data_IF_775887149820
#
_entry.id   IF_775887149820
#
_cell.length_a   1.000
_cell.length_b   1.000
_cell.length_c   1.000
_cell.angle_alpha   90.00
_cell.angle_beta   90.00
_cell.angle_gamma   90.00
#
_symmetry.space_group_name_H-M   'P 1'
#
loop_
_entity.id
_entity.type
_entity.pdbx_description
1 polymer ?
#
# COMPACT_ATOMS: atom_id res chain seq x y z
N UNK A 1 -19.58 19.58 1.53
CA UNK A 1 -18.10 19.10 1.70
C UNK A 1 -18.22 19.18 -0.23
N UNK A 2 -17.40 20.35 -1.04
CA UNK A 2 -17.30 19.82 -2.51
C UNK A 2 -16.23 18.61 -2.61
N UNK A 3 -16.44 18.55 -4.08
CA UNK A 3 -15.35 17.48 -3.91
C UNK A 3 -13.94 17.57 -4.37
N UNK A 4 -13.62 18.36 -4.31
CA UNK A 4 -11.88 18.58 -4.52
C UNK A 4 -11.62 18.45 -2.98
N UNK A 5 -12.36 19.22 -2.02
CA UNK A 5 -12.50 19.12 -0.57
C UNK A 5 -12.22 17.11 -0.21
N UNK A 6 -13.14 16.83 -0.34
CA UNK A 6 -13.50 15.14 -0.45
C UNK A 6 -12.17 14.45 -1.03
N UNK A 7 -11.83 14.84 -1.55
CA UNK A 7 -10.74 13.92 -2.56
C UNK A 7 -9.22 14.04 -1.92
N UNK A 8 -9.06 15.23 -1.14
CA UNK A 8 -7.64 15.96 -0.52
C UNK A 8 -8.34 14.83 0.97
N UNK A 9 -9.39 14.82 1.80
CA UNK A 9 -9.56 13.96 2.59
C UNK A 9 -8.91 12.73 2.54
N UNK A 10 -10.30 12.19 1.83
CA UNK A 10 -9.65 10.98 0.67
C UNK A 10 -8.08 9.98 0.90
N UNK A 11 -7.29 11.04 0.35
CA UNK A 11 -5.86 10.96 -0.12
C UNK A 11 -5.34 10.84 1.31
N UNK A 12 -5.69 12.16 1.97
CA UNK A 12 -4.93 12.38 3.42
C UNK A 12 -5.28 11.07 4.55
N UNK A 13 -6.16 10.24 4.36
CA UNK A 13 -6.24 9.50 5.29
C UNK A 13 -5.60 8.02 4.31
N UNK A 14 -5.80 7.40 3.59
CA UNK A 14 -5.04 6.55 2.57
C UNK A 14 -3.42 6.76 3.28
N UNK A 15 -2.90 8.34 2.88
CA UNK A 15 -1.39 8.00 3.15
C UNK A 15 -1.03 7.67 4.99
N UNK A 16 -2.17 8.16 5.56
CA UNK A 16 -2.24 7.74 7.05
C UNK A 16 -1.95 6.23 7.39
N UNK A 17 -2.46 5.77 6.23
CA UNK A 17 -2.90 4.13 6.42
C UNK A 17 -1.67 3.61 5.82
N UNK A 18 -1.23 3.94 4.60
CA UNK A 18 -0.06 3.44 4.10
C UNK A 18 1.25 3.82 5.50
N UNK A 19 1.61 4.72 5.92
CA UNK A 19 2.08 5.36 6.99
C UNK A 19 2.08 4.42 8.38
N UNK A 20 0.86 4.19 8.51
CA UNK A 20 0.67 3.22 9.44
C UNK A 20 1.04 1.75 9.52
N UNK A 21 0.94 1.41 8.13
CA UNK A 21 1.32 -0.08 7.87
C UNK A 21 2.99 -0.37 7.74
N UNK A 22 3.58 0.41 7.48
CA UNK A 22 5.29 0.75 7.40
C UNK A 22 5.42 0.75 9.23
N UNK A 23 5.24 1.27 9.47
CA UNK A 23 5.53 1.56 11.13
C UNK A 23 4.97 0.47 11.92
N UNK A 24 3.80 -0.51 11.33
CA UNK A 24 3.95 -1.54 12.14
C UNK A 24 4.35 -2.64 11.44
N UNK A 25 5.62 -3.26 10.84
CA UNK A 25 6.53 -3.96 10.62
C UNK A 25 6.01 -5.32 10.64
N UNK A 26 5.85 -5.62 12.03
CA UNK A 26 5.28 -6.49 12.75
C UNK A 26 4.12 -7.62 12.22
N UNK A 27 3.20 -7.04 11.42
CA UNK A 27 2.04 -6.72 11.00
C UNK A 27 2.38 -7.72 9.75
N UNK A 28 2.42 -8.92 9.29
CA UNK A 28 2.57 -9.96 8.25
C UNK A 28 1.26 -9.52 7.82
N UNK A 29 1.68 -9.60 6.08
CA UNK A 29 0.78 -9.42 4.89
C UNK A 29 -0.31 -10.54 5.02
N UNK A 30 -0.15 -11.62 5.13
CA UNK A 30 -0.85 -12.88 5.55
C UNK A 30 -1.66 -13.02 6.47
N UNK A 31 -1.57 -12.18 7.56
CA UNK A 31 -2.29 -12.11 9.09
C UNK A 31 -2.94 -10.98 8.39
N UNK A 32 -3.24 -9.97 7.40
CA UNK A 32 -4.19 -9.12 6.68
C UNK A 32 -5.05 -9.86 6.24
N UNK A 33 -4.16 -10.80 5.14
CA UNK A 33 -4.95 -11.73 4.04
C UNK A 33 -6.15 -12.58 4.82
N UNK A 34 -5.49 -13.41 5.89
CA UNK A 34 -6.48 -14.07 6.73
C UNK A 34 -7.94 -13.39 6.99
N UNK A 35 -7.24 -12.38 7.80
CA UNK A 35 -8.29 -11.56 8.52
C UNK A 35 -9.22 -10.75 8.21
N UNK A 36 -8.48 -9.74 7.15
CA UNK A 36 -9.42 -8.68 6.36
C UNK A 36 -9.60 -8.86 4.87
N UNK A 37 -9.03 -9.63 4.21
CA UNK A 37 -8.97 -10.27 2.81
C UNK A 37 -8.28 -8.84 2.32
N UNK A 38 -7.50 -8.11 2.88
CA UNK A 38 -6.29 -6.95 1.40
C UNK A 38 -5.22 -7.18 2.50
N UNK A 39 -4.19 -6.87 2.00
CA UNK A 39 -2.67 -6.20 2.55
C UNK A 39 -2.15 -5.26 1.52
N UNK A 40 -0.75 -5.09 2.30
CA UNK A 40 -0.11 -4.04 1.57
C UNK A 40 -0.01 -4.14 -0.38
N UNK A 41 0.00 -5.40 -0.40
CA UNK A 41 0.07 -6.04 -1.95
C UNK A 41 -1.01 -5.56 -2.72
N UNK A 42 -2.05 -5.70 -1.88
CA UNK A 42 -3.49 -5.08 -2.69
C UNK A 42 -3.34 -3.71 -2.87
N UNK A 43 -3.06 -2.58 -1.59
CA UNK A 43 -3.21 -1.74 -1.61
C UNK A 43 -1.97 -0.96 -2.68
N UNK A 44 -1.10 -1.89 -3.19
CA UNK A 44 -0.18 -1.50 -4.18
C UNK A 44 -0.66 -1.92 -5.30
N UNK A 45 -1.77 -2.45 -5.60
CA UNK A 45 -2.07 -3.06 -6.90
C UNK A 45 -3.16 -1.82 -7.19
N UNK A 46 -4.32 -1.64 -5.87
CA UNK A 46 -5.24 -1.03 -6.42
C UNK A 46 -4.63 0.66 -6.42
N UNK A 47 -3.50 1.12 -6.26
CA UNK A 47 -2.92 1.93 -6.78
C UNK A 47 -2.26 2.34 -7.95
N UNK A 48 -1.91 1.26 -8.93
CA UNK A 48 -1.52 0.71 -10.22
C UNK A 48 -2.76 1.04 -11.03
N UNK A 49 -3.79 0.12 -10.85
CA UNK A 49 -5.21 -0.16 -11.16
C UNK A 49 -5.80 1.47 -11.62
N UNK A 50 -5.88 2.28 -10.48
CA UNK A 50 -5.72 3.72 -10.51
C UNK A 50 -5.33 4.41 -11.20
N UNK A 51 -3.91 4.02 -11.41
CA UNK A 51 -3.25 4.93 -12.45
C UNK A 51 -3.43 4.49 -13.71
N UNK A 52 -3.31 3.57 -14.18
CA UNK A 52 -3.73 2.50 -15.55
C UNK A 52 -5.27 3.41 -15.70
N UNK A 53 -5.86 3.65 -15.43
CA UNK A 53 -7.74 4.27 -15.52
C UNK A 53 -7.81 5.43 -16.19
N UNK A 54 -6.30 6.53 -15.42
CA UNK A 54 -6.00 7.73 -15.75
C UNK A 54 -5.15 7.63 -16.79
N UNK A 55 -4.73 6.49 -17.45
CA UNK A 55 -3.86 6.58 -18.52
C UNK A 55 -2.35 6.87 -17.47
N UNK A 56 -1.65 6.79 -16.21
CA UNK A 56 -0.33 7.16 -16.00
C UNK A 56 0.07 5.88 -15.77
N UNK A 57 1.32 6.43 -16.88
CA UNK A 57 2.28 5.26 -16.69
C UNK A 57 2.89 4.83 -15.25
N UNK A 58 2.92 3.54 -14.74
CA UNK A 58 2.96 3.62 -13.33
C UNK A 58 3.66 2.28 -13.27
N UNK A 59 4.71 1.57 -12.98
CA UNK A 59 5.39 0.14 -12.52
C UNK A 59 4.65 -0.15 -11.28
N UNK A 60 4.48 -1.53 -11.54
CA UNK A 60 4.68 -2.44 -10.09
C UNK A 60 5.46 -2.37 -9.00
N UNK A 61 6.55 -2.15 -9.28
CA UNK A 61 7.95 -1.95 -8.60
C UNK A 61 7.46 -0.10 -7.68
N UNK A 62 7.21 0.72 -8.65
CA UNK A 62 7.25 1.88 -8.13
C UNK A 62 5.75 2.08 -7.20
N UNK A 63 4.72 1.42 -7.26
CA UNK A 63 3.53 1.17 -7.12
C UNK A 63 3.68 0.32 -5.78
N UNK A 64 4.93 -0.44 -5.60
CA UNK A 64 5.14 -1.41 -3.99
C UNK A 64 5.54 -0.14 -3.58
N UNK A 65 7.04 0.27 -3.75
CA UNK A 65 7.77 1.59 -3.41
C UNK A 65 7.04 2.48 -2.70
N UNK A 66 6.12 3.08 -3.36
CA UNK A 66 4.83 4.17 -2.76
C UNK A 66 4.26 3.48 -1.30
N UNK A 67 3.70 2.03 -1.20
CA UNK A 67 3.15 1.34 -0.36
C UNK A 67 4.57 1.08 1.28
N UNK A 68 5.37 0.99 0.39
CA UNK A 68 6.45 0.33 1.47
C UNK A 68 7.48 0.90 2.19
N UNK A 69 7.33 2.23 1.30
CA UNK A 69 8.02 3.38 1.73
C UNK A 69 9.52 3.23 0.82
N UNK A 70 9.98 2.19 0.64
CA UNK A 70 11.02 1.42 0.01
C UNK A 70 10.87 0.14 -0.84
N UNK A 71 12.00 0.11 -1.97
CA UNK A 71 12.09 -1.38 -2.56
C UNK A 71 11.61 -1.89 -1.94
N UNK A 72 10.50 -3.11 -2.55
CA UNK A 72 9.35 -4.31 -2.12
C UNK A 72 10.77 -5.65 -1.43
N UNK A 73 11.78 -5.70 -2.50
CA UNK A 73 12.70 -6.45 -1.88
C UNK A 73 13.73 -6.17 -0.79
N UNK A 74 14.02 -5.33 0.33
CA UNK A 74 14.68 -4.70 0.78
C UNK A 74 13.51 -4.83 1.78
N UNK A 75 12.26 -4.28 1.72
CA UNK A 75 11.20 -4.62 2.88
C UNK A 75 11.14 -6.20 2.90
N UNK A 76 10.94 -7.36 1.92
CA UNK A 76 10.76 -8.42 2.26
C UNK A 76 12.13 -9.05 2.88
N UNK A 77 13.34 -8.87 3.11
CA UNK A 77 14.71 -9.12 3.13
C UNK A 77 14.99 -8.16 4.79
N UNK A 78 14.09 -6.74 5.17
CA UNK A 78 14.39 -6.69 7.04
C UNK A 78 13.05 -7.26 7.79
N UNK A 79 11.80 -7.48 7.23
CA UNK A 79 10.76 -7.23 7.95
C UNK A 79 9.95 -8.60 7.60
N UNK A 80 10.34 -9.53 6.17
CA UNK A 80 9.02 -10.47 5.88
C UNK A 80 9.55 -11.94 6.72
N UNK A 81 9.12 -12.44 7.66
CA UNK A 81 9.13 -13.67 8.22
C UNK A 81 8.45 -14.54 7.70
N UNK A 82 9.13 -16.05 7.36
CA UNK A 82 8.57 -17.40 7.47
C UNK A 82 7.21 -17.36 7.97
N UNK A 83 6.31 -18.02 7.22
CA UNK A 83 5.07 -18.39 8.16
C UNK A 83 5.39 -19.64 9.07
N UNK A 84 5.46 -19.91 10.52
CA UNK A 84 4.99 -20.37 11.24
C UNK A 84 4.40 -21.52 10.91
#
# INVERSE_FOLDING_TARGET
MDETARTEIEAAAFRRLVEHLQERTDVQNIDLMDLAGFCRNCLSRWYLEAADERGIPLAKAEAQEIVYGMPYEDWKAKFQTERA
#
